data_IF_291097852435
#
_entry.id   IF_291097852435
#
_cell.length_a   1.000
_cell.length_b   1.000
_cell.length_c   1.000
_cell.angle_alpha   90.00
_cell.angle_beta   90.00
_cell.angle_gamma   90.00
#
_symmetry.space_group_name_H-M   'P 1'
#
loop_
_entity.id
_entity.type
_entity.pdbx_description
1 polymer ?
#
# COMPACT_ATOMS: atom_id res chain seq x y z
N UNK A 1 22.11 6.32 17.46
CA UNK A 1 22.41 7.24 16.45
C UNK A 1 22.41 6.61 15.30
N UNK A 2 21.23 6.40 15.02
CA UNK A 2 21.40 5.55 13.55
C UNK A 2 21.45 6.53 12.32
N UNK A 3 22.71 6.47 12.04
CA UNK A 3 22.93 7.26 10.80
C UNK A 3 22.42 7.57 9.38
N UNK A 4 22.34 8.51 8.16
CA UNK A 4 21.38 8.10 6.91
C UNK A 4 21.43 7.19 6.21
N UNK A 5 21.96 6.15 6.31
CA UNK A 5 22.43 4.72 5.57
C UNK A 5 21.01 4.29 5.57
N UNK A 6 20.75 3.92 6.81
CA UNK A 6 19.46 3.05 7.38
C UNK A 6 18.17 3.48 6.71
N UNK A 7 17.66 5.19 5.84
CA UNK A 7 16.40 5.50 5.49
C UNK A 7 17.02 5.43 3.61
N UNK A 8 18.09 5.04 3.12
CA UNK A 8 18.20 4.35 1.70
C UNK A 8 18.47 3.37 1.53
N UNK A 9 18.38 2.35 2.50
CA UNK A 9 18.00 0.94 2.41
C UNK A 9 16.56 0.52 2.84
N UNK A 10 15.81 1.21 3.80
CA UNK A 10 14.43 1.24 3.41
C UNK A 10 13.80 1.26 2.47
N UNK A 11 14.13 2.87 1.82
CA UNK A 11 13.44 3.04 0.55
C UNK A 11 13.99 2.48 -0.70
N UNK A 12 15.43 2.05 -0.96
CA UNK A 12 15.29 0.71 -1.37
C UNK A 12 14.78 -0.69 -1.15
N UNK A 13 14.45 -1.16 -0.47
CA UNK A 13 13.81 -2.33 -0.14
C UNK A 13 12.09 -1.92 -0.68
N UNK A 14 11.79 -0.95 0.15
CA UNK A 14 10.00 -0.26 -0.69
C UNK A 14 10.38 -0.20 -2.14
N UNK A 15 11.09 0.34 -2.75
CA UNK A 15 11.22 0.14 -4.60
C UNK A 15 11.48 -1.21 -5.23
N UNK A 16 12.32 -1.44 -4.51
CA UNK A 16 12.47 -3.26 -5.16
C UNK A 16 11.36 -3.91 -4.93
N UNK A 17 10.53 -3.76 -4.01
CA UNK A 17 8.88 -4.28 -4.22
C UNK A 17 8.30 -4.61 -4.44
N UNK A 18 7.69 -2.62 -4.58
CA UNK A 18 7.24 -1.71 -5.62
C UNK A 18 7.63 -2.00 -6.91
N UNK A 19 8.76 -2.27 -7.60
CA UNK A 19 9.12 -2.69 -8.76
C UNK A 19 8.58 -4.42 -9.07
N UNK A 20 9.01 -5.23 -8.25
CA UNK A 20 8.35 -7.04 -8.67
C UNK A 20 7.07 -6.83 -8.52
N UNK A 21 5.97 -6.33 -7.90
CA UNK A 21 4.66 -6.09 -8.06
C UNK A 21 4.11 -5.49 -9.41
N UNK A 22 5.12 -4.52 -9.89
CA UNK A 22 4.48 -3.88 -11.33
C UNK A 22 4.88 -4.72 -12.37
N UNK A 23 6.14 -5.73 -11.99
CA UNK A 23 6.79 -6.56 -12.87
C UNK A 23 6.13 -8.31 -13.03
N UNK A 24 4.46 -8.00 -12.19
CA UNK A 24 3.81 -9.00 -12.59
C UNK A 24 4.54 -10.70 -11.31
N UNK A 25 5.95 -10.19 -10.71
CA UNK A 25 6.39 -10.80 -9.70
C UNK A 25 6.08 -11.28 -8.60
N UNK A 26 4.90 -12.19 -8.50
CA UNK A 26 3.78 -12.83 -7.60
C UNK A 26 4.92 -13.92 -6.61
N UNK A 27 5.09 -13.54 -5.04
CA UNK A 27 5.58 -14.44 -4.25
C UNK A 27 4.75 -15.84 -5.10
N UNK A 28 5.33 -17.26 -4.25
CA UNK A 28 4.99 -18.53 -4.65
C UNK A 28 3.81 -18.38 -3.67
N UNK A 29 2.39 -18.64 -3.78
CA UNK A 29 1.32 -19.08 -2.47
C UNK A 29 0.84 -17.91 -2.62
N UNK A 30 0.66 -16.51 -3.21
CA UNK A 30 -0.13 -15.14 -3.51
C UNK A 30 -1.59 -16.04 -3.62
N UNK A 31 -2.65 -15.82 -2.65
CA UNK A 31 -3.62 -15.88 -2.98
C UNK A 31 -4.42 -15.91 -4.17
N UNK A 32 -5.41 -17.04 -4.90
CA UNK A 32 -5.49 -16.39 -6.52
C UNK A 32 -7.31 -16.42 -6.02
N UNK A 33 -7.71 -15.25 -6.90
CA UNK A 33 -8.83 -14.66 -7.05
C UNK A 33 -8.90 -13.35 -6.58
N UNK A 34 -10.33 -13.16 -6.23
CA UNK A 34 -10.41 -11.24 -6.31
C UNK A 34 -10.10 -11.34 -4.76
N UNK A 35 -10.63 -12.28 -3.72
CA UNK A 35 -10.68 -12.62 -2.01
C UNK A 35 -8.96 -11.65 -1.83
N UNK A 36 -8.36 -13.19 -2.78
CA UNK A 36 -6.92 -12.88 -2.33
C UNK A 36 -5.93 -11.34 -2.51
N UNK A 37 -6.68 -10.49 -4.21
CA UNK A 37 -6.37 -9.30 -4.29
C UNK A 37 -7.00 -8.47 -3.56
N UNK A 38 -7.98 -8.17 -2.89
CA UNK A 38 -8.65 -7.43 -2.05
C UNK A 38 -8.28 -7.75 -0.15
N UNK A 39 -7.73 -8.92 0.55
CA UNK A 39 -6.77 -8.84 1.24
C UNK A 39 -5.74 -8.23 1.05
N UNK A 40 -4.83 -8.02 -0.15
CA UNK A 40 -3.23 -7.80 -0.37
C UNK A 40 -3.68 -6.28 -0.87
N UNK A 41 -4.62 -5.78 -1.38
CA UNK A 41 -4.80 -4.33 -1.33
C UNK A 41 -4.86 -3.56 0.04
N UNK A 42 -5.84 -4.26 1.03
CA UNK A 42 -5.88 -4.29 2.20
C UNK A 42 -5.01 -3.81 3.34
N UNK A 43 -3.72 -4.81 3.35
CA UNK A 43 -2.67 -4.67 3.77
C UNK A 43 -1.72 -3.75 3.47
N UNK A 44 -1.57 -3.49 1.59
CA UNK A 44 -1.17 -2.62 0.87
C UNK A 44 -1.54 -1.08 1.78
N UNK A 45 -2.60 -0.83 1.85
CA UNK A 45 -3.40 0.30 2.25
C UNK A 45 -2.64 0.64 3.36
N UNK A 46 -3.09 -0.37 4.35
CA UNK A 46 -2.62 -0.52 5.81
C UNK A 46 -0.87 0.20 5.75
N UNK A 47 -0.32 -0.48 4.93
CA UNK A 47 1.35 -0.43 4.87
C UNK A 47 1.90 1.23 4.84
N UNK A 48 0.58 1.82 3.44
CA UNK A 48 0.75 2.46 3.60
C UNK A 48 0.36 3.84 4.58
N UNK A 49 -1.03 4.10 5.61
CA UNK A 49 -0.75 4.63 7.06
C UNK A 49 -0.02 4.65 7.60
N UNK A 50 0.87 3.42 8.21
CA UNK A 50 1.79 2.98 9.14
C UNK A 50 3.12 4.30 8.36
N UNK A 51 3.39 4.04 7.03
CA UNK A 51 4.58 4.98 6.39
C UNK A 51 4.34 6.28 6.62
N UNK A 52 2.76 6.84 6.33
CA UNK A 52 2.45 8.13 6.54
C UNK A 52 2.89 8.60 8.14
N UNK A 53 2.60 7.60 9.02
CA UNK A 53 2.96 8.10 10.08
C UNK A 53 4.30 8.17 10.93
N UNK A 54 5.14 7.07 9.88
CA UNK A 54 6.37 6.99 10.61
C UNK A 54 6.69 8.60 9.37
N UNK A 55 6.88 8.42 8.48
CA UNK A 55 7.40 9.93 8.22
C UNK A 55 6.69 11.31 9.04
N UNK A 56 5.53 11.37 9.76
CA UNK A 56 5.27 12.89 9.88
C UNK A 56 5.94 12.82 11.21
N UNK A 57 6.16 11.57 11.73
CA UNK A 57 6.80 11.66 13.13
C UNK A 57 8.04 11.71 12.98
N UNK A 58 8.99 11.23 12.02
CA UNK A 58 10.17 12.12 11.61
C UNK A 58 10.68 13.35 11.17
N UNK A 59 9.40 13.92 10.12
CA UNK A 59 9.74 15.47 10.21
C UNK A 59 9.36 16.04 11.00
N UNK A 60 8.67 15.94 11.96
CA UNK A 60 8.75 16.64 13.36
C UNK A 60 9.56 16.46 14.05
N UNK A 61 10.48 15.18 14.43
CA UNK A 61 11.70 15.10 14.74
C UNK A 61 13.03 15.96 13.85
N UNK A 62 12.68 16.19 12.74
CA UNK A 62 13.80 17.02 11.81
C UNK A 62 13.26 19.13 12.39
N UNK A 63 12.38 18.97 12.20
CA UNK A 63 11.71 20.16 12.41
C UNK A 63 12.05 20.75 13.71
N UNK A 64 11.97 19.79 15.12
CA UNK A 64 12.74 20.34 16.13
C UNK A 64 14.09 20.64 15.94
N UNK A 65 14.93 19.74 15.92
CA UNK A 65 16.20 19.97 15.34
C UNK A 65 16.54 20.88 14.14
N UNK A 66 15.62 21.61 13.61
CA UNK A 66 15.78 22.68 13.12
C UNK A 66 16.56 22.52 11.57
N UNK A 67 16.31 21.39 11.22
CA UNK A 67 16.28 20.66 9.53
C UNK A 67 15.04 20.89 8.44
N UNK A 68 15.36 21.72 7.41
CA UNK A 68 14.31 21.76 6.60
C UNK A 68 13.79 20.79 6.07
N UNK A 69 12.06 20.55 6.47
CA UNK A 69 11.17 19.57 5.63
C UNK A 69 10.35 19.92 5.03
N UNK A 70 10.24 21.32 4.36
CA UNK A 70 9.25 21.87 3.93
C UNK A 70 9.11 20.44 2.08
N UNK A 71 10.00 20.36 1.83
CA UNK A 71 9.81 19.60 0.44
C UNK A 71 9.83 18.28 0.74
N UNK A 72 9.79 17.63 1.97
CA UNK A 72 9.43 16.24 2.66
C UNK A 72 7.66 16.18 2.84
N UNK A 73 7.28 17.37 3.18
CA UNK A 73 5.49 17.49 3.89
C UNK A 73 4.71 16.94 3.02
N UNK A 74 4.56 16.67 1.97
CA UNK A 74 3.85 16.27 0.91
C UNK A 74 4.03 14.87 0.96
N UNK A 75 4.60 14.05 1.49
CA UNK A 75 4.58 12.86 0.98
C UNK A 75 3.81 12.11 2.48
N UNK A 76 3.67 12.16 3.17
CA UNK A 76 2.33 11.46 4.32
C UNK A 76 0.82 11.72 3.71
N UNK A 77 0.96 13.09 3.22
CA UNK A 77 -0.64 12.86 2.42
C UNK A 77 -0.58 12.16 0.91
N UNK A 78 0.33 11.94 0.21
CA UNK A 78 0.51 11.19 -0.73
C UNK A 78 0.34 9.77 -0.22
N UNK A 79 0.96 9.42 0.70
CA UNK A 79 0.77 7.70 1.02
C UNK A 79 -0.47 7.45 1.54
N UNK A 80 -1.49 8.59 2.39
CA UNK A 80 -3.08 8.45 2.62
C UNK A 80 -4.22 8.16 1.34
N UNK A 81 -3.94 9.26 0.22
CA UNK A 81 -4.34 9.34 -0.83
C UNK A 81 -4.09 7.72 -1.11
N UNK A 82 -3.04 7.29 -1.53
CA UNK A 82 -3.02 5.73 -2.28
C UNK A 82 -3.45 4.79 -1.39
N UNK A 83 -3.33 4.76 0.08
CA UNK A 83 -4.49 3.75 1.19
C UNK A 83 -5.71 3.82 0.75
N UNK A 84 -6.12 5.40 0.58
CA UNK A 84 -7.55 5.67 0.13
C UNK A 84 -8.20 4.93 -1.57
N UNK A 85 -7.37 4.80 -2.11
CA UNK A 85 -7.50 4.48 -3.36
C UNK A 85 -7.44 2.49 -3.17
N UNK A 86 -7.02 2.39 -2.33
CA UNK A 86 -6.97 0.59 -2.42
C UNK A 86 -8.22 0.20 -1.85
N UNK A 87 -8.75 1.05 -0.81
CA UNK A 87 -9.45 0.65 -0.56
C UNK A 87 -11.28 0.84 -1.34
N UNK A 88 -11.09 1.42 -2.30
CA UNK A 88 -11.56 1.80 -3.51
C UNK A 88 -11.05 0.86 -4.72
N UNK A 89 -10.02 0.34 -4.80
CA UNK A 89 -10.12 -1.13 -5.29
C UNK A 89 -10.61 -2.32 -4.65
N UNK A 90 -10.67 -2.63 -3.70
CA UNK A 90 -10.94 -3.34 -2.28
C UNK A 90 -12.45 -3.46 -2.74
N UNK A 91 -13.16 -1.84 -2.50
CA UNK A 91 -14.80 -2.18 -3.08
C UNK A 91 -14.78 -2.22 -4.29
N UNK A 92 -14.34 -1.65 -5.58
CA UNK A 92 -14.20 -2.69 -6.82
C UNK A 92 -14.52 -4.39 -6.98
N UNK A 93 -13.41 -4.55 -6.52
CA UNK A 93 -13.24 -6.27 -6.46
C UNK A 93 -14.26 -7.02 -5.61
N UNK A 94 -14.63 -6.49 -4.60
CA UNK A 94 -16.01 -7.37 -4.09
C UNK A 94 -17.34 -7.26 -4.57
N UNK A 95 -17.41 -5.78 -5.07
CA UNK A 95 -18.82 -5.57 -5.81
C UNK A 95 -18.63 -6.63 -7.13
N UNK A 96 -17.74 -6.68 -8.01
CA UNK A 96 -17.59 -7.71 -9.36
C UNK A 96 -17.87 -8.90 -8.80
N UNK A 97 -17.02 -9.41 -7.53
CA UNK A 97 -17.94 -11.02 -7.11
C UNK A 97 -19.21 -10.88 -6.82
N UNK A 98 -19.81 -10.45 -6.47
CA UNK A 98 -21.24 -10.16 -5.96
C UNK A 98 -21.55 -10.03 -7.38
N UNK A 99 -21.70 -9.64 -8.14
CA UNK A 99 -22.38 -9.28 -9.63
C UNK A 99 -21.99 -10.50 -10.37
N UNK A 100 -20.75 -11.58 -10.36
CA UNK A 100 -20.70 -12.46 -10.88
C UNK A 100 -21.03 -13.88 -9.91
N UNK A 101 -21.39 -13.82 -8.90
CA UNK A 101 -22.54 -14.92 -7.81
C UNK A 101 -23.87 -14.67 -8.69
N UNK A 102 -24.35 -13.55 -8.59
CA UNK A 102 -25.68 -12.98 -8.84
C UNK A 102 -26.18 -13.60 -10.56
N UNK A 103 -24.99 -13.60 -11.52
CA UNK A 103 -25.37 -14.23 -12.63
C UNK A 103 -25.23 -15.30 -13.05
N UNK A 104 -24.28 -16.23 -12.18
CA UNK A 104 -23.83 -17.69 -12.47
C UNK A 104 -25.11 -18.56 -12.36
N UNK A 105 -25.69 -18.13 -13.05
CA UNK A 105 -27.14 -19.06 -13.91
C UNK A 105 -26.68 -20.41 -12.96
N UNK A 106 -28.27 -21.30 -12.09
CA UNK A 106 -28.64 -22.29 -11.40
C UNK A 106 -28.04 -23.58 -12.02
N UNK A 107 -26.97 -24.06 -11.97
CA UNK A 107 -26.78 -25.24 -12.41
C UNK A 107 -28.13 -25.96 -13.06
N UNK A 108 -28.84 -26.46 -14.37
CA UNK A 108 -28.99 -27.77 -14.51
C UNK A 108 -29.05 -28.66 -13.89
N UNK A 109 -29.68 -29.65 -13.02
CA UNK A 109 -29.90 -30.64 -12.66
C UNK A 109 -29.39 -31.69 -13.69
#
# INVERSE_FOLDING_TARGET
MMGPRWWRRAWVRVAREAWRLRAGRWPAGAPAGRIGLARRADRNGQALLDLADEIDRFLACQQLDGRPVASQRHWPRVCRQVAADHLECINRLMLAGVWDDENAAPGKD
#
